data_IF_787072465348
#
_entry.id   IF_787072465348
#
_cell.length_a   1.000
_cell.length_b   1.000
_cell.length_c   1.000
_cell.angle_alpha   90.00
_cell.angle_beta   90.00
_cell.angle_gamma   90.00
#
_symmetry.space_group_name_H-M   'P 1'
#
loop_
_entity.id
_entity.type
_entity.pdbx_description
1 polymer ?
#
# COMPACT_ATOMS: atom_id res chain seq x y z
N UNK A 1 18.86 -9.16 -7.84
CA UNK A 1 17.65 -8.15 -8.91
C UNK A 1 16.23 -9.09 -7.85
N UNK A 2 15.44 -7.86 -7.16
CA UNK A 2 14.69 -8.06 -6.48
C UNK A 2 13.24 -7.83 -6.97
N UNK A 3 12.79 -9.18 -7.42
CA UNK A 3 11.61 -9.32 -7.80
C UNK A 3 10.26 -8.14 -7.87
N UNK A 4 11.13 -7.59 -6.67
CA UNK A 4 9.32 -5.91 -6.20
C UNK A 4 9.42 -4.92 -7.28
N UNK A 5 10.13 -4.86 -8.06
CA UNK A 5 10.55 -3.55 -8.63
C UNK A 5 11.43 -2.60 -8.12
N UNK A 6 11.81 -1.39 -9.08
CA UNK A 6 12.28 -0.09 -7.85
C UNK A 6 11.53 0.29 -6.79
N UNK A 7 12.01 1.19 -6.08
CA UNK A 7 11.53 1.70 -4.56
C UNK A 7 12.07 3.08 -4.69
N UNK A 8 10.69 3.86 -4.09
CA UNK A 8 10.99 4.94 -3.20
C UNK A 8 10.90 4.82 -1.92
N UNK A 9 11.28 6.36 -1.18
CA UNK A 9 11.62 6.02 0.46
C UNK A 9 11.28 7.39 0.89
N UNK A 10 10.82 7.32 1.81
CA UNK A 10 10.19 8.97 2.54
C UNK A 10 10.37 8.32 3.92
N UNK A 11 11.30 8.45 4.84
CA UNK A 11 11.50 8.24 6.47
C UNK A 11 11.34 6.74 6.54
N UNK A 12 10.59 6.22 7.49
CA UNK A 12 10.18 4.45 7.44
C UNK A 12 9.49 4.29 6.61
N UNK A 13 9.02 5.00 5.53
CA UNK A 13 8.37 4.37 4.69
C UNK A 13 9.19 4.07 2.91
N UNK A 14 9.48 2.36 2.89
CA UNK A 14 9.47 2.02 1.46
C UNK A 14 7.88 1.54 0.74
N UNK A 15 8.17 2.51 -0.79
CA UNK A 15 7.34 1.52 -1.60
C UNK A 15 7.76 1.37 -2.69
N UNK A 16 7.88 -0.25 -3.36
CA UNK A 16 7.95 -0.47 -4.28
C UNK A 16 7.14 -0.67 -5.16
N UNK A 17 7.33 -0.33 -6.73
CA UNK A 17 6.50 0.03 -7.64
C UNK A 17 6.57 -0.81 -8.81
N UNK A 18 4.89 -1.27 -9.27
CA UNK A 18 5.35 -1.63 -10.97
C UNK A 18 3.58 -0.62 -11.62
N UNK A 19 4.03 -0.44 -13.00
CA UNK A 19 5.17 -0.49 -14.06
C UNK A 19 5.82 0.78 -13.30
N UNK A 20 6.65 0.87 -13.94
CA UNK A 20 7.64 2.81 -13.95
C UNK A 20 6.70 3.82 -14.02
N UNK A 21 5.40 3.89 -14.43
CA UNK A 21 5.04 5.07 -14.62
C UNK A 21 4.23 5.28 -13.28
N UNK A 22 4.25 4.32 -12.38
CA UNK A 22 4.16 4.17 -10.91
C UNK A 22 4.84 5.65 -9.91
N UNK A 23 6.02 5.65 -10.86
CA UNK A 23 7.22 5.79 -9.26
C UNK A 23 6.58 7.55 -8.92
N UNK A 24 6.06 8.16 -9.26
CA UNK A 24 5.38 9.71 -8.53
C UNK A 24 4.70 8.94 -7.63
N UNK A 25 3.29 8.42 -7.81
CA UNK A 25 2.37 7.89 -6.76
C UNK A 25 2.83 7.70 -5.95
N UNK A 26 4.03 6.46 -6.11
CA UNK A 26 4.51 6.15 -5.60
C UNK A 26 5.10 6.63 -4.40
N UNK A 27 5.69 7.93 -5.11
CA UNK A 27 6.53 9.00 -4.15
C UNK A 27 5.75 9.70 -3.41
N UNK A 28 4.66 10.37 -3.69
CA UNK A 28 3.56 10.66 -2.82
C UNK A 28 2.58 9.82 -1.82
N UNK A 29 2.74 8.42 -2.26
CA UNK A 29 2.28 6.87 -0.83
C UNK A 29 3.27 7.04 0.32
N UNK A 30 4.44 6.99 -0.29
CA UNK A 30 5.52 7.29 0.75
C UNK A 30 5.42 8.25 1.86
N UNK A 31 5.34 9.39 0.95
CA UNK A 31 5.33 10.76 1.96
C UNK A 31 3.99 11.27 2.53
N UNK A 32 3.02 10.37 2.14
CA UNK A 32 1.59 10.33 2.86
C UNK A 32 1.75 9.49 4.24
N UNK A 33 1.77 8.21 3.67
CA UNK A 33 2.31 7.29 5.15
C UNK A 33 3.02 7.69 5.64
N UNK A 34 4.44 8.05 5.78
CA UNK A 34 5.36 9.04 6.53
C UNK A 34 4.64 9.81 7.81
N UNK A 35 3.95 11.00 7.14
CA UNK A 35 2.91 12.06 7.49
C UNK A 35 1.84 11.29 8.22
N UNK A 36 1.60 9.99 8.44
CA UNK A 36 0.50 9.33 8.96
C UNK A 36 1.50 8.37 10.03
N UNK A 37 3.01 8.75 10.41
CA UNK A 37 3.95 8.06 11.24
C UNK A 37 3.85 6.41 10.87
N UNK A 38 3.11 6.23 9.70
CA UNK A 38 3.40 4.56 9.67
C UNK A 38 5.03 4.16 9.83
N UNK A 39 5.71 4.76 9.48
CA UNK A 39 7.40 4.70 8.98
C UNK A 39 7.75 4.38 10.93
N UNK A 40 7.11 5.37 12.01
CA UNK A 40 7.58 6.19 12.99
C UNK A 40 8.78 4.90 13.69
N UNK A 41 8.56 3.44 14.02
CA UNK A 41 9.05 2.77 14.66
C UNK A 41 9.69 1.67 13.75
N UNK A 42 9.65 1.76 12.58
CA UNK A 42 10.84 1.11 12.24
C UNK A 42 10.31 1.54 10.43
N UNK A 43 11.13 0.57 9.51
CA UNK A 43 10.35 0.26 8.17
C UNK A 43 9.49 -0.35 8.15
N UNK A 44 8.38 -0.15 7.61
CA UNK A 44 7.31 -0.49 6.84
C UNK A 44 7.27 -0.52 5.45
N UNK A 45 6.60 -1.72 4.46
CA UNK A 45 7.04 -1.92 3.49
C UNK A 45 5.66 -2.01 2.73
N UNK A 46 5.82 -1.30 1.76
CA UNK A 46 4.40 -0.98 0.36
C UNK A 46 5.00 -1.59 -0.37
N UNK A 47 3.80 -2.04 -1.55
CA UNK A 47 3.93 -2.76 -3.18
C UNK A 47 3.07 -2.28 -3.86
N UNK A 48 2.81 -0.90 -5.24
CA UNK A 48 2.17 -0.35 -5.82
C UNK A 48 2.04 -1.43 -7.29
N UNK A 49 0.84 -1.95 -7.22
CA UNK A 49 0.99 -2.99 -8.83
C UNK A 49 -0.55 -2.52 -9.42
N UNK A 50 -0.18 -2.03 -10.73
CA UNK A 50 -1.81 -1.32 -11.26
C UNK A 50 -1.45 -2.59 -12.20
N UNK A 51 -2.41 -3.07 -12.45
CA UNK A 51 -3.14 -4.55 -13.36
C UNK A 51 -4.38 -3.43 -14.05
N UNK A 52 -5.78 -4.24 -13.20
CA UNK A 52 -7.14 -3.86 -13.76
C UNK A 52 -7.23 -2.58 -12.90
N UNK A 53 -7.10 -2.45 -11.64
CA UNK A 53 -6.70 -1.92 -10.20
C UNK A 53 -5.45 -1.59 -9.91
N UNK A 54 -5.39 -0.33 -8.87
CA UNK A 54 -4.16 -0.24 -8.65
C UNK A 54 -4.29 -1.25 -6.53
N UNK A 55 -3.37 -2.14 -6.74
CA UNK A 55 -3.24 -3.27 -5.85
C UNK A 55 -1.91 -2.46 -4.59
N UNK A 56 -2.72 -1.96 -3.30
CA UNK A 56 -1.67 -1.89 -2.85
C UNK A 56 -1.38 -2.99 -1.59
N UNK A 57 -0.68 -3.11 -1.51
CA UNK A 57 0.05 -4.36 -1.07
C UNK A 57 1.03 -3.75 0.70
N UNK A 58 0.87 -4.40 1.54
CA UNK A 58 1.50 -3.97 2.70
C UNK A 58 1.86 -5.35 3.24
N UNK A 59 3.27 -5.20 3.93
CA UNK A 59 4.05 -6.00 4.67
C UNK A 59 3.17 -6.24 6.11
N UNK A 60 2.95 -6.99 6.73
CA UNK A 60 2.56 -7.12 8.09
C UNK A 60 2.73 -8.18 9.22
N UNK A 61 3.32 -8.21 9.96
CA UNK A 61 3.35 -8.93 10.88
C UNK A 61 2.08 -10.80 10.82
N UNK A 62 2.27 -12.07 10.90
CA UNK A 62 1.15 -12.50 10.59
C UNK A 62 -0.12 -12.85 11.68
N UNK A 63 -0.05 -11.99 12.74
CA UNK A 63 -1.27 -11.56 13.42
C UNK A 63 -2.47 -11.25 12.83
N UNK A 64 -1.79 -10.11 11.65
CA UNK A 64 -3.14 -9.36 10.72
C UNK A 64 -3.60 -10.00 9.90
N UNK A 65 -2.92 -11.54 9.50
CA UNK A 65 -3.58 -12.54 8.45
C UNK A 65 -5.26 -12.95 8.95
N UNK A 66 -5.43 -12.56 10.53
CA UNK A 66 -6.81 -12.97 10.76
C UNK A 66 -7.38 -11.91 11.66
N UNK A 67 -6.57 -11.07 12.10
CA UNK A 67 -7.05 -10.13 12.73
C UNK A 67 -7.27 -8.59 11.71
N UNK A 68 -8.65 -8.70 12.09
CA UNK A 68 -9.68 -7.28 11.36
C UNK A 68 -9.70 -6.35 11.90
N UNK A 69 -9.03 -5.64 13.19
CA UNK A 69 -9.62 -4.83 13.92
C UNK A 69 -8.55 -3.62 13.42
N UNK A 70 -7.61 -3.71 12.30
CA UNK A 70 -7.26 -3.04 11.70
C UNK A 70 -7.75 -2.38 10.47
N UNK A 71 -9.22 -3.33 9.58
CA UNK A 71 -9.31 -3.12 8.72
C UNK A 71 -10.50 -1.48 8.50
N UNK A 72 -11.14 -0.83 8.88
CA UNK A 72 -11.38 0.07 9.07
C UNK A 72 -10.54 0.74 8.47
N UNK A 73 -9.55 1.54 9.15
CA UNK A 73 -8.34 2.37 9.46
C UNK A 73 -7.38 2.26 7.78
N UNK A 74 -7.28 0.56 7.49
CA UNK A 74 -6.87 0.40 5.89
C UNK A 74 -7.40 0.73 4.94
N UNK A 75 -9.08 0.37 5.34
CA UNK A 75 -9.74 0.82 4.51
C UNK A 75 -10.11 1.99 4.02
N UNK A 76 -9.92 3.16 5.08
CA UNK A 76 -10.28 4.10 4.75
C UNK A 76 -8.65 4.99 4.58
N UNK A 77 -7.45 4.33 4.42
CA UNK A 77 -6.71 4.48 3.87
C UNK A 77 -6.63 4.52 1.97
N UNK A 78 -6.85 3.31 1.30
CA UNK A 78 -7.38 2.95 0.58
C UNK A 78 -7.76 4.42 -0.37
N UNK A 79 -9.11 4.55 0.30
CA UNK A 79 -10.26 5.26 -0.07
C UNK A 79 -9.74 6.86 -0.14
N UNK A 80 -8.33 7.01 0.99
CA UNK A 80 -7.58 8.44 0.68
C UNK A 80 -6.53 8.07 -0.48
N UNK A 81 -5.89 7.31 -0.88
CA UNK A 81 -5.09 6.74 -1.70
C UNK A 81 -5.57 7.39 -3.15
N UNK A 82 -7.19 6.43 -2.95
CA UNK A 82 -8.00 6.86 -4.70
C UNK A 82 -7.67 8.12 -4.83
N UNK A 83 -8.53 9.01 -3.86
CA UNK A 83 -8.66 10.12 -4.24
C UNK A 83 -7.43 11.34 -4.90
N UNK A 84 -6.19 11.28 -3.34
CA UNK A 84 -5.53 11.97 -3.96
C UNK A 84 -4.18 11.81 -4.54
N UNK A 85 -3.81 10.50 -4.78
CA UNK A 85 -2.83 9.45 -5.65
C UNK A 85 -3.42 9.50 -6.76
N UNK A 86 -4.55 8.72 -6.74
CA UNK A 86 -4.73 7.33 -7.89
C UNK A 86 -5.60 8.10 -8.75
N UNK A 87 -6.23 9.03 -8.50
CA UNK A 87 -7.06 9.69 -9.41
C UNK A 87 -8.63 8.96 -9.76
N UNK A 88 -8.81 8.39 -8.80
CA UNK A 88 -10.42 8.07 -8.77
C UNK A 88 -9.98 6.30 -9.25
N UNK A 89 -8.87 6.09 -9.12
CA UNK A 89 -8.30 4.86 -9.83
C UNK A 89 -9.36 3.51 -8.53
N UNK A 90 -9.79 2.55 -8.71
CA UNK A 90 -9.61 1.57 -7.58
C UNK A 90 -9.14 1.31 -7.20
N UNK A 91 -8.61 1.17 -5.92
CA UNK A 91 -7.76 0.88 -5.37
C UNK A 91 -8.34 -0.37 -4.22
N UNK A 92 -7.26 -1.67 -4.07
CA UNK A 92 -7.92 -2.57 -3.16
C UNK A 92 -6.18 -3.06 -2.44
N UNK A 93 -6.38 -2.40 -1.09
CA UNK A 93 -5.34 -3.27 -0.06
C UNK A 93 -5.22 -4.74 0.52
N UNK A 94 -3.89 -5.24 0.81
CA UNK A 94 -3.61 -6.42 0.47
C UNK A 94 -2.71 -6.37 1.48
N UNK A 95 -3.05 -7.52 2.85
CA UNK A 95 -2.35 -7.91 3.18
C UNK A 95 -1.08 -9.07 3.33
N UNK A 96 -0.15 -8.96 3.33
CA UNK A 96 1.00 -9.81 2.95
C UNK A 96 2.09 -10.31 4.03
N UNK A 97 2.73 -11.47 3.35
CA UNK A 97 4.47 -11.45 4.32
C UNK A 97 5.45 -10.43 3.67
N UNK A 98 6.29 -10.79 4.25
CA UNK A 98 7.53 -9.99 3.77
C UNK A 98 7.96 -10.58 2.68
N UNK A 99 7.32 -11.14 1.85
CA UNK A 99 7.71 -11.36 0.88
C UNK A 99 6.57 -10.80 -0.44
N UNK A 100 5.98 -9.93 -0.11
CA UNK A 100 4.62 -9.34 -0.67
C UNK A 100 3.57 -10.64 -1.36
N UNK A 101 3.41 -11.66 -0.88
CA UNK A 101 2.53 -13.02 -0.94
C UNK A 101 1.17 -12.38 -0.48
N UNK A 102 0.36 -12.09 -1.19
CA UNK A 102 -1.02 -12.18 -0.35
C UNK A 102 -1.35 -12.87 0.91
N UNK A 103 -2.21 -12.61 1.94
CA UNK A 103 -2.92 -13.72 2.88
C UNK A 103 -4.15 -13.29 2.91
N UNK A 104 -4.57 -11.94 2.45
CA UNK A 104 -5.91 -11.64 2.35
C UNK A 104 -5.74 -10.56 1.96
N UNK A 105 -7.57 -9.86 1.34
CA UNK A 105 -7.56 -8.89 0.84
C UNK A 105 -8.50 -8.21 0.72
N UNK A 106 -8.69 -6.79 1.73
CA UNK A 106 -9.38 -6.14 1.91
C UNK A 106 -10.74 -5.74 0.74
N UNK A 107 -12.00 -5.25 1.18
CA UNK A 107 -12.96 -4.87 0.32
C UNK A 107 -12.36 -3.64 -1.26
N UNK A 108 -12.73 -3.80 -2.34
CA UNK A 108 -13.02 -2.80 -3.21
C UNK A 108 -13.69 -1.97 -2.73
N UNK A 109 -13.89 -0.57 -2.18
CA UNK A 109 -14.54 0.61 -2.14
C UNK A 109 -14.95 1.05 -2.93
N UNK A 110 -15.85 1.16 -3.71
CA UNK A 110 -16.17 2.44 -4.75
C UNK A 110 -16.76 3.74 -4.16
N UNK A 111 -16.42 4.56 -4.42
CA UNK A 111 -16.77 5.95 -4.59
C UNK A 111 -18.40 5.93 -5.46
N UNK A 112 -19.26 6.45 -5.17
CA UNK A 112 -20.64 6.50 -5.69
C UNK A 112 -20.53 8.02 -6.07
#
# INVERSE_FOLDING_TARGET
MNGYGPKVQTGGVEVYYKPSELENQAQSLSVLLDSLEYGKNGTVSFQVIKDSIINLKMVTDPTYYSDTSMDYALNAMSIISQIEIFKDESVQFHICDETFNVKRSLEVIKNE
#
